data_IF_438937660815
#
_entry.id   IF_438937660815
#
_cell.length_a   1.000
_cell.length_b   1.000
_cell.length_c   1.000
_cell.angle_alpha   90.00
_cell.angle_beta   90.00
_cell.angle_gamma   90.00
#
_symmetry.space_group_name_H-M   'P 1'
#
loop_
_entity.id
_entity.type
_entity.pdbx_description
1 polymer ?
#
# COMPACT_ATOMS: atom_id res chain seq x y z
N UNK A 1 21.88 -9.26 -15.38
CA UNK A 1 22.68 -8.75 -14.05
C UNK A 1 23.48 -9.42 -13.14
N UNK A 2 24.54 -9.37 -13.17
CA UNK A 2 25.28 -10.36 -12.26
C UNK A 2 25.01 -10.70 -11.04
N UNK A 3 25.01 -12.26 -10.99
CA UNK A 3 25.29 -12.47 -9.31
C UNK A 3 25.91 -11.79 -8.39
N UNK A 4 26.62 -11.07 -8.28
CA UNK A 4 27.51 -10.39 -7.58
C UNK A 4 26.69 -9.36 -7.11
N UNK A 5 26.09 -8.72 -8.06
CA UNK A 5 25.32 -7.49 -7.83
C UNK A 5 24.04 -7.39 -6.89
N UNK A 6 23.59 -9.25 -7.24
CA UNK A 6 22.49 -9.42 -6.57
C UNK A 6 22.57 -9.21 -4.90
N UNK A 7 23.95 -10.28 -4.65
CA UNK A 7 24.07 -10.16 -3.46
C UNK A 7 24.97 -8.90 -2.88
N UNK A 8 25.49 -8.10 -3.55
CA UNK A 8 25.34 -6.99 -3.31
C UNK A 8 24.21 -6.01 -2.66
N UNK A 9 23.43 -5.98 -3.57
CA UNK A 9 22.04 -5.41 -3.03
C UNK A 9 21.32 -6.37 -1.94
N UNK A 10 21.36 -7.32 -1.93
CA UNK A 10 20.65 -8.11 -1.39
C UNK A 10 21.60 -7.56 0.81
N UNK A 11 22.57 -7.64 0.27
CA UNK A 11 23.44 -7.16 1.58
C UNK A 11 23.38 -5.49 1.97
N UNK A 12 22.90 -4.82 0.93
CA UNK A 12 23.04 -3.31 1.46
C UNK A 12 21.53 -3.51 1.67
N UNK A 13 20.52 -3.63 1.38
CA UNK A 13 19.04 -3.50 1.55
C UNK A 13 18.75 -3.97 3.03
N UNK A 14 19.12 -5.14 3.40
CA UNK A 14 19.54 -5.91 4.43
C UNK A 14 19.88 -5.07 5.76
N UNK A 15 21.39 -4.62 5.49
CA UNK A 15 21.59 -3.74 6.34
C UNK A 15 21.06 -2.63 6.80
N UNK A 16 20.34 -1.59 5.33
CA UNK A 16 19.78 -0.25 5.47
C UNK A 16 18.29 -0.53 6.75
N UNK A 17 17.81 -1.43 5.79
CA UNK A 17 16.69 -2.12 6.96
C UNK A 17 16.60 -2.58 8.34
N UNK A 18 17.95 -2.88 8.59
CA UNK A 18 18.35 -3.42 10.05
C UNK A 18 18.57 -2.20 11.14
N UNK A 19 19.76 -1.00 10.07
CA UNK A 19 19.49 -0.23 10.42
C UNK A 19 18.40 0.97 10.93
N UNK A 20 17.70 0.96 10.30
CA UNK A 20 16.09 1.68 10.19
C UNK A 20 15.52 1.05 11.85
N UNK A 21 15.47 -0.06 11.91
CA UNK A 21 14.53 -0.70 12.33
C UNK A 21 15.17 -0.58 13.91
N UNK A 22 16.73 -0.84 13.91
CA UNK A 22 17.79 -0.63 15.03
C UNK A 22 18.02 0.64 15.84
N UNK A 23 17.84 1.94 14.94
CA UNK A 23 17.47 3.50 14.90
C UNK A 23 16.15 3.89 15.97
N UNK A 24 15.31 3.18 15.19
CA UNK A 24 14.13 3.47 15.69
C UNK A 24 13.74 2.66 17.37
N UNK A 25 14.18 1.33 17.84
CA UNK A 25 14.29 0.78 18.89
C UNK A 25 15.33 1.43 19.66
N UNK A 26 16.65 1.96 19.24
CA UNK A 26 17.77 2.16 20.39
C UNK A 26 18.03 4.04 20.32
N UNK A 27 17.14 4.03 19.21
CA UNK A 27 17.28 6.06 19.96
C UNK A 27 15.62 5.88 20.43
N UNK A 28 14.53 5.57 20.75
CA UNK A 28 13.49 5.65 21.18
C UNK A 28 13.40 5.99 22.65
N UNK A 29 14.70 5.42 23.44
CA UNK A 29 14.70 5.38 25.03
C UNK A 29 15.38 6.41 25.32
N UNK A 30 16.19 6.94 24.08
CA UNK A 30 16.84 9.05 24.52
C UNK A 30 15.93 10.05 24.00
N UNK A 31 15.74 9.83 22.68
CA UNK A 31 14.31 10.69 22.15
C UNK A 31 13.30 10.85 22.92
N UNK A 32 13.03 12.05 23.73
CA UNK A 32 11.81 12.13 24.05
C UNK A 32 10.71 12.08 23.18
N UNK A 33 9.76 11.57 22.95
CA UNK A 33 9.16 11.03 21.93
C UNK A 33 8.18 11.99 21.24
N UNK A 34 8.37 12.95 20.90
CA UNK A 34 7.92 14.23 20.37
C UNK A 34 6.61 13.90 19.63
N UNK A 35 5.39 14.28 20.28
CA UNK A 35 4.08 14.03 20.47
C UNK A 35 3.76 13.57 19.01
N UNK A 36 4.45 15.08 18.36
CA UNK A 36 3.86 15.33 16.96
C UNK A 36 4.40 13.72 15.89
N UNK A 37 5.76 13.67 16.48
CA UNK A 37 6.68 12.20 15.25
C UNK A 37 5.31 11.13 15.32
N UNK A 38 5.28 10.81 16.80
CA UNK A 38 4.75 9.71 17.20
C UNK A 38 3.17 9.52 16.58
N UNK A 39 2.47 11.20 16.51
CA UNK A 39 1.23 11.06 15.64
C UNK A 39 1.42 11.10 14.09
N UNK A 40 2.22 11.62 13.94
CA UNK A 40 2.72 11.74 11.90
C UNK A 40 2.72 10.04 11.69
N UNK A 41 3.92 9.34 12.52
CA UNK A 41 3.96 8.09 12.30
C UNK A 41 2.65 7.29 12.28
N UNK A 42 1.82 7.69 13.13
CA UNK A 42 0.42 6.90 13.28
C UNK A 42 -0.21 6.67 11.50
N UNK A 43 -0.81 7.90 11.23
CA UNK A 43 -0.78 8.24 10.19
C UNK A 43 0.04 7.31 8.83
N UNK A 44 1.01 7.61 8.88
CA UNK A 44 1.86 7.15 7.92
C UNK A 44 1.32 5.24 7.00
N UNK A 45 1.30 4.32 8.06
CA UNK A 45 0.34 3.35 7.53
C UNK A 45 -1.13 3.27 6.31
N UNK A 46 -1.94 4.29 6.92
CA UNK A 46 -3.05 4.63 6.28
C UNK A 46 -2.88 5.39 4.97
N UNK A 47 -2.12 6.23 5.21
CA UNK A 47 -1.33 7.12 4.01
C UNK A 47 -1.15 6.67 3.09
N UNK A 48 0.44 5.76 3.08
CA UNK A 48 0.94 4.49 2.48
C UNK A 48 -0.16 3.77 1.76
N UNK A 49 -1.24 3.28 2.54
CA UNK A 49 -1.93 2.07 1.79
C UNK A 49 -2.87 2.65 0.90
N UNK A 50 -3.43 3.79 1.34
CA UNK A 50 -4.09 4.71 0.36
C UNK A 50 -3.42 5.54 -1.06
N UNK A 51 -2.44 5.81 -0.81
CA UNK A 51 -1.51 6.39 -2.16
C UNK A 51 -0.98 5.11 -2.91
N UNK A 52 -1.08 3.13 -2.26
CA UNK A 52 -0.81 2.26 -3.35
C UNK A 52 -2.29 2.07 -3.76
N UNK A 53 -3.45 2.37 -3.44
CA UNK A 53 -4.34 2.06 -3.76
C UNK A 53 -4.70 2.73 -5.00
N UNK A 54 -4.74 3.96 -4.32
CA UNK A 54 -4.88 5.05 -5.33
C UNK A 54 -3.46 4.81 -7.12
N UNK A 55 -2.59 4.92 -6.89
CA UNK A 55 -1.65 4.42 -7.70
C UNK A 55 -1.50 3.50 -8.69
N UNK A 56 -2.61 2.37 -7.81
CA UNK A 56 -3.03 1.06 -8.92
C UNK A 56 -4.05 1.83 -9.71
N UNK A 57 -5.10 2.11 -9.19
CA UNK A 57 -5.90 2.70 -9.89
C UNK A 57 -6.01 3.59 -10.59
N UNK A 58 -5.18 5.11 -10.67
CA UNK A 58 -5.01 5.81 -11.69
C UNK A 58 -3.58 5.73 -12.37
N UNK A 59 -2.68 5.42 -12.31
CA UNK A 59 -1.54 5.01 -12.94
C UNK A 59 -1.47 3.88 -12.98
N UNK A 60 -2.13 3.44 -14.10
CA UNK A 60 -1.68 1.80 -15.64
C UNK A 60 -0.85 2.70 -16.31
N UNK A 61 0.25 2.11 -16.29
CA UNK A 61 1.48 1.80 -17.76
C UNK A 61 1.82 3.32 -18.15
N UNK A 62 1.57 4.39 -17.47
CA UNK A 62 1.96 6.00 -17.77
C UNK A 62 0.82 6.33 -18.46
N UNK A 63 -0.59 5.70 -18.78
CA UNK A 63 -1.57 6.02 -19.27
C UNK A 63 -2.56 6.49 -18.28
N UNK A 64 -3.22 7.75 -17.85
CA UNK A 64 -4.77 7.68 -16.84
C UNK A 64 -5.84 7.53 -18.24
N UNK A 65 -6.49 6.57 -18.12
CA UNK A 65 -7.41 5.81 -18.73
C UNK A 65 -9.02 6.73 -17.98
N UNK A 66 -8.80 7.66 -18.00
CA UNK A 66 -10.05 8.20 -17.50
C UNK A 66 -11.12 7.95 -18.58
N UNK A 67 -11.67 6.88 -19.00
CA UNK A 67 -12.71 6.07 -19.67
C UNK A 67 -13.45 5.37 -18.63
N UNK A 68 -14.67 5.66 -18.36
CA UNK A 68 -15.53 4.85 -17.38
C UNK A 68 -15.96 3.12 -17.69
N UNK A 69 -15.40 2.91 -19.13
CA UNK A 69 -15.11 1.59 -19.49
C UNK A 69 -13.94 0.65 -18.94
N UNK A 70 -13.19 1.21 -17.76
CA UNK A 70 -12.37 0.53 -17.38
C UNK A 70 -13.05 -0.20 -16.21
N UNK A 71 -12.86 -1.74 -16.36
CA UNK A 71 -13.86 -2.27 -15.14
C UNK A 71 -13.11 -2.26 -13.62
N UNK A 72 -11.83 -1.59 -13.53
CA UNK A 72 -11.18 -1.52 -12.33
C UNK A 72 -11.99 -0.52 -11.44
N UNK A 73 -12.85 0.82 -11.86
CA UNK A 73 -13.32 1.39 -11.20
C UNK A 73 -14.50 1.35 -10.31
N UNK A 74 -15.66 0.75 -11.25
CA UNK A 74 -17.09 0.22 -10.18
C UNK A 74 -16.55 -0.82 -9.38
N UNK A 75 -15.16 -1.67 -9.54
CA UNK A 75 -15.12 -2.54 -8.50
C UNK A 75 -14.39 -2.08 -7.33
N UNK A 76 -13.56 -1.27 -7.83
CA UNK A 76 -12.80 0.21 -6.38
C UNK A 76 -13.83 0.39 -5.87
N UNK A 77 -14.83 0.48 -6.82
CA UNK A 77 -16.21 1.44 -5.92
C UNK A 77 -17.03 0.85 -4.86
N UNK A 78 -17.33 -0.15 -5.77
CA UNK A 78 -17.89 -1.50 -4.72
C UNK A 78 -17.45 -2.11 -3.28
N UNK A 79 -16.09 -2.48 -3.92
CA UNK A 79 -14.93 -2.93 -2.70
C UNK A 79 -14.78 -1.74 -2.12
N UNK A 80 -14.91 -0.49 -2.09
CA UNK A 80 -14.89 0.55 -1.27
C UNK A 80 -16.50 1.06 -0.14
N UNK A 81 -17.60 0.48 -1.25
CA UNK A 81 -18.54 1.04 -0.23
C UNK A 81 -18.89 -0.57 0.77
N UNK A 82 -18.07 -1.70 0.18
CA UNK A 82 -18.36 -2.94 1.40
C UNK A 82 -17.62 -2.43 2.90
N UNK A 83 -16.53 -1.88 2.00
CA UNK A 83 -15.54 -1.99 3.41
C UNK A 83 -16.06 -0.85 4.52
N UNK A 84 -16.83 -0.04 3.83
CA UNK A 84 -17.27 1.06 4.74
C UNK A 84 -18.15 0.51 5.17
N UNK A 85 -19.42 -0.36 5.02
CA UNK A 85 -20.36 -1.36 5.73
C UNK A 85 -20.11 -2.04 6.31
N UNK A 86 -19.18 -3.15 5.73
CA UNK A 86 -19.13 -4.35 6.74
C UNK A 86 -17.91 -4.09 7.58
N UNK A 87 -16.66 -3.25 7.74
CA UNK A 87 -15.79 -3.31 8.48
C UNK A 87 -14.59 -4.71 8.16
N UNK A 88 -15.07 -5.66 7.56
CA UNK A 88 -14.57 -6.53 7.74
C UNK A 88 -13.42 -7.11 6.63
N UNK A 89 -12.27 -6.84 6.30
CA UNK A 89 -11.49 -7.01 5.18
C UNK A 89 -11.81 -8.14 4.42
N UNK A 90 -12.44 -9.52 4.83
CA UNK A 90 -12.61 -10.99 3.87
C UNK A 90 -13.42 -10.64 3.22
N UNK A 91 -14.84 -9.65 3.91
CA UNK A 91 -15.63 -9.28 3.01
C UNK A 91 -15.25 -8.33 1.85
N UNK A 92 -14.38 -7.19 2.02
CA UNK A 92 -14.06 -6.26 1.19
C UNK A 92 -12.89 -6.42 -0.16
N UNK A 93 -12.17 -8.05 0.82
CA UNK A 93 -11.53 -8.47 -0.83
C UNK A 93 -12.45 -9.66 -1.45
N UNK A 94 -13.27 -10.45 -0.62
CA UNK A 94 -14.43 -11.05 -1.47
C UNK A 94 -15.27 -9.79 -2.77
N UNK A 95 -15.85 -8.83 -2.29
CA UNK A 95 -16.77 -8.15 -3.11
C UNK A 95 -15.69 -7.77 -4.04
N UNK A 96 -14.67 -6.74 -3.93
CA UNK A 96 -13.96 -6.19 -5.05
C UNK A 96 -13.26 -7.38 -6.06
N UNK A 97 -12.76 -8.78 -5.66
CA UNK A 97 -12.67 -9.63 -6.93
C UNK A 97 -13.84 -10.35 -7.50
N UNK A 98 -14.58 -10.54 -6.83
CA UNK A 98 -16.08 -10.75 -7.37
C UNK A 98 -16.25 -9.86 -8.61
N UNK A 99 -16.47 -8.39 -8.00
CA UNK A 99 -16.46 -7.41 -8.93
C UNK A 99 -15.47 -7.43 -10.29
N UNK A 100 -14.34 -7.52 -9.74
CA UNK A 100 -13.59 -7.07 -10.94
C UNK A 100 -13.69 -8.30 -11.94
N UNK A 101 -14.14 -9.74 -11.25
CA UNK A 101 -13.97 -10.54 -12.00
C UNK A 101 -15.45 -10.27 -12.89
N UNK A 102 -16.24 -10.10 -12.91
CA UNK A 102 -17.56 -9.86 -13.57
C UNK A 102 -17.58 -8.37 -14.39
N UNK A 103 -16.69 -7.69 -13.71
CA UNK A 103 -16.59 -6.18 -14.83
C UNK A 103 -15.75 -6.71 -15.85
N UNK A 104 -13.96 -7.71 -15.30
CA UNK A 104 -13.21 -7.99 -16.70
C UNK A 104 -13.83 -9.26 -17.51
N UNK A 105 -14.99 -9.81 -17.24
CA UNK A 105 -15.53 -10.40 -18.08
C UNK A 105 -16.75 -10.24 -19.16
N UNK A 106 -17.07 -9.19 -18.77
CA UNK A 106 -18.12 -8.09 -19.39
C UNK A 106 -17.33 -7.43 -20.36
#
# INVERSE_FOLDING_TARGET
MSTVHVWFVIGVVGLVTFLLRFAFIGLGDRLKEPEVLRRILRLVPPTVLTALVTSSLFLQEGKVPLTLRNPEYPAALIAGLVAWRTKNLLWTILSGMIALWLFRWL
#
